data_IF_762488151398
#
_entry.id   IF_762488151398
#
_cell.length_a   1.000
_cell.length_b   1.000
_cell.length_c   1.000
_cell.angle_alpha   90.00
_cell.angle_beta   90.00
_cell.angle_gamma   90.00
#
_symmetry.space_group_name_H-M   'P 1'
#
loop_
_entity.id
_entity.type
_entity.pdbx_description
1 polymer ?
#
# COMPACT_ATOMS: atom_id res chain seq x y z
N UNK A 1 25.42 7.84 14.10
CA UNK A 1 23.23 7.44 15.04
C UNK A 1 23.17 7.42 13.41
N UNK A 2 22.60 5.89 13.02
CA UNK A 2 21.83 6.08 11.60
C UNK A 2 20.31 5.89 12.35
N UNK A 3 19.65 7.08 12.08
CA UNK A 3 18.46 7.38 12.47
C UNK A 3 18.08 6.86 11.51
N UNK A 4 17.16 4.97 12.05
CA UNK A 4 16.37 4.04 11.28
C UNK A 4 15.04 4.78 10.66
N UNK A 5 14.99 4.80 9.61
CA UNK A 5 13.66 6.00 8.96
C UNK A 5 13.25 5.13 8.86
N UNK A 6 11.29 5.78 9.14
CA UNK A 6 10.33 4.88 9.82
C UNK A 6 9.89 4.58 8.69
N UNK A 7 10.23 3.46 7.93
CA UNK A 7 9.56 3.24 6.98
C UNK A 7 8.74 1.77 7.01
N UNK A 8 8.92 1.62 8.62
CA UNK A 8 8.04 -0.02 8.55
C UNK A 8 7.12 0.54 9.20
N UNK A 9 6.31 1.45 9.18
CA UNK A 9 5.14 2.05 9.83
C UNK A 9 3.82 1.51 8.45
N UNK A 10 4.41 2.25 7.10
CA UNK A 10 3.23 2.56 6.22
C UNK A 10 3.21 1.20 5.93
N UNK A 11 3.77 0.02 5.61
CA UNK A 11 3.26 -1.31 4.86
C UNK A 11 1.80 -1.96 6.08
N UNK A 12 2.15 -1.68 6.98
CA UNK A 12 0.92 -2.19 7.93
C UNK A 12 -0.08 -0.82 7.68
N UNK A 13 -0.08 -0.15 7.79
CA UNK A 13 -1.26 1.04 7.22
C UNK A 13 -2.01 0.63 5.65
N UNK A 14 -1.04 0.00 4.99
CA UNK A 14 -1.57 -0.44 3.74
C UNK A 14 -2.51 -1.74 3.80
N UNK A 15 -2.04 -2.68 4.25
CA UNK A 15 -2.26 -3.87 4.90
C UNK A 15 -4.07 -3.56 5.60
N UNK A 16 -3.84 -3.08 6.46
CA UNK A 16 -5.27 -2.51 7.31
C UNK A 16 -6.07 -1.89 6.25
N UNK A 17 -5.81 -0.60 5.46
CA UNK A 17 -6.82 -0.04 5.27
C UNK A 17 -7.18 -0.85 3.98
N UNK A 18 -6.74 -1.86 3.05
CA UNK A 18 -7.12 -3.01 2.30
C UNK A 18 -8.31 -3.88 3.17
N UNK A 19 -7.86 -4.26 4.34
CA UNK A 19 -9.04 -5.13 5.16
C UNK A 19 -10.06 -4.19 5.55
N UNK A 20 -9.81 -2.94 6.09
CA UNK A 20 -11.03 -1.98 5.96
C UNK A 20 -11.95 -1.96 4.72
N UNK A 21 -11.43 -1.96 3.43
CA UNK A 21 -12.22 -1.79 2.42
C UNK A 21 -12.59 -3.49 2.11
N UNK A 22 -12.65 -4.22 3.03
CA UNK A 22 -13.75 -5.17 2.51
C UNK A 22 -12.84 -6.36 1.45
N UNK A 23 -11.20 -6.10 1.36
CA UNK A 23 -10.37 -6.81 0.09
C UNK A 23 -9.75 -7.77 0.97
N UNK A 24 -10.08 -8.87 0.88
CA UNK A 24 -9.45 -10.27 1.79
C UNK A 24 -7.99 -10.35 1.20
N UNK A 25 -7.84 -9.98 -0.24
CA UNK A 25 -6.33 -10.52 -0.53
C UNK A 25 -5.66 -9.79 -1.42
N UNK A 26 -4.39 -9.85 -0.86
CA UNK A 26 -3.33 -9.30 -2.23
C UNK A 26 -3.72 -9.41 -3.56
N UNK A 27 -4.04 -10.17 -4.25
CA UNK A 27 -4.62 -10.94 -5.21
C UNK A 27 -5.34 -10.14 -5.54
N UNK A 28 -6.57 -10.06 -5.08
CA UNK A 28 -8.00 -9.08 -4.88
C UNK A 28 -7.46 -7.60 -5.36
N UNK A 29 -6.76 -7.28 -4.49
CA UNK A 29 -6.33 -5.40 -4.87
C UNK A 29 -5.73 -5.73 -5.78
N UNK A 30 -4.50 -6.37 -6.26
CA UNK A 30 -3.99 -6.40 -7.80
C UNK A 30 -4.83 -6.25 -8.70
N UNK A 31 -5.85 -7.13 -8.76
CA UNK A 31 -6.75 -7.14 -9.83
C UNK A 31 -7.56 -5.49 -9.86
N UNK A 32 -7.95 -5.12 -8.86
CA UNK A 32 -8.64 -3.83 -8.85
C UNK A 32 -8.12 -2.22 -8.95
N UNK A 33 -6.86 -3.06 -8.79
CA UNK A 33 -5.27 -1.54 -9.03
C UNK A 33 -4.62 -1.96 -10.68
N UNK A 34 -4.35 -2.89 -11.00
CA UNK A 34 -3.89 -3.38 -11.93
C UNK A 34 -2.14 -3.52 -11.14
N UNK A 35 -2.28 -3.12 -9.87
CA UNK A 35 -0.63 -3.28 -9.66
C UNK A 35 -0.63 -5.06 -9.46
N UNK A 36 0.67 -5.38 -9.49
CA UNK A 36 1.51 -7.12 -9.94
C UNK A 36 0.99 -7.00 -7.88
N UNK A 37 0.73 -7.88 -7.54
CA UNK A 37 0.27 -8.75 -6.58
C UNK A 37 1.38 -8.75 -5.37
N UNK A 38 2.56 -8.84 -5.75
CA UNK A 38 4.37 -9.47 -5.36
C UNK A 38 4.38 -8.05 -4.70
N UNK A 39 4.26 -7.10 -6.34
CA UNK A 39 4.60 -5.36 -5.28
C UNK A 39 3.69 -5.33 -4.23
N UNK A 40 2.23 -5.55 -4.10
CA UNK A 40 1.51 -5.20 -3.08
C UNK A 40 2.11 -5.70 -1.93
N UNK A 41 2.58 -6.66 -1.86
CA UNK A 41 3.07 -7.84 -0.91
C UNK A 41 4.25 -7.16 -0.22
N UNK A 42 4.91 -6.34 -1.45
CA UNK A 42 6.24 -5.29 -1.13
C UNK A 42 5.84 -4.82 -0.09
N UNK A 43 4.68 -3.77 -0.56
CA UNK A 43 4.57 -2.57 -0.40
C UNK A 43 3.84 -2.89 1.12
N UNK A 44 2.94 -3.61 1.17
CA UNK A 44 2.29 -4.07 2.79
C UNK A 44 3.65 -4.51 3.80
N UNK A 45 4.66 -5.37 3.43
CA UNK A 45 5.75 -5.47 4.24
C UNK A 45 6.43 -4.27 4.45
N UNK A 46 6.93 -3.34 3.80
CA UNK A 46 7.41 -2.10 3.85
C UNK A 46 8.77 -2.35 3.15
N UNK A 47 8.95 -3.78 2.19
CA UNK A 47 9.71 -3.83 1.70
C UNK A 47 10.33 -2.87 0.22
N UNK A 48 9.42 -2.37 -0.11
CA UNK A 48 9.12 -1.48 -1.13
C UNK A 48 8.46 0.08 -0.95
N UNK A 49 9.32 1.07 -1.04
CA UNK A 49 8.59 2.37 -1.28
C UNK A 49 7.79 2.43 -2.40
N UNK A 50 6.24 3.15 -1.88
CA UNK A 50 5.27 3.69 -2.88
C UNK A 50 5.57 4.72 -3.64
N UNK A 51 5.33 4.48 -4.75
CA UNK A 51 5.57 6.08 -5.97
C UNK A 51 3.83 6.20 -5.30
N UNK A 52 3.83 7.71 -5.90
CA UNK A 52 2.92 8.52 -6.10
C UNK A 52 1.70 7.63 -7.45
N UNK A 53 2.29 7.10 -8.39
CA UNK A 53 1.30 6.74 -9.31
C UNK A 53 0.45 5.19 -8.49
N UNK A 54 1.59 4.63 -7.70
CA UNK A 54 0.55 3.69 -7.10
C UNK A 54 0.04 4.21 -6.04
N UNK A 55 0.34 4.96 -5.23
CA UNK A 55 -0.52 5.51 -4.46
C UNK A 55 -1.81 6.29 -4.44
N UNK A 56 -1.87 6.92 -5.89
CA UNK A 56 -3.38 7.16 -6.62
C UNK A 56 -4.50 6.31 -6.81
N UNK A 57 -3.76 4.67 -7.75
CA UNK A 57 -4.25 3.84 -7.69
C UNK A 57 -5.07 3.28 -6.61
N UNK A 58 -4.09 2.77 -5.65
CA UNK A 58 -4.43 2.45 -4.24
C UNK A 58 -5.21 3.14 -3.91
N UNK A 59 -5.68 4.72 -3.67
CA UNK A 59 -6.55 5.62 -3.17
C UNK A 59 -8.14 5.39 -3.90
N UNK A 60 -7.57 4.98 -5.58
CA UNK A 60 -9.42 5.09 -6.09
C UNK A 60 -9.91 3.94 -5.53
N UNK A 61 -8.99 3.00 -5.23
CA UNK A 61 -9.51 1.38 -4.70
C UNK A 61 -10.28 1.43 -3.23
N UNK A 62 -9.59 2.38 -2.56
CA UNK A 62 -9.62 2.17 -0.52
C UNK A 62 -10.03 3.05 -0.49
N UNK A 63 -10.33 4.39 -1.20
CA UNK A 63 -10.68 5.51 -0.67
C UNK A 63 -9.63 6.08 -0.01
N UNK A 64 -9.89 7.57 0.38
CA UNK A 64 -8.99 8.55 0.92
C UNK A 64 -7.65 9.09 0.12
N UNK A 65 -7.10 10.05 0.68
CA UNK A 65 -6.29 10.80 -0.30
C UNK A 65 -4.39 10.31 -0.52
N UNK A 66 -4.21 10.16 -1.64
CA UNK A 66 -3.17 9.46 -2.25
C UNK A 66 -1.80 9.57 -1.46
N UNK A 67 -1.95 10.53 -0.63
CA UNK A 67 -1.11 11.14 -0.15
C UNK A 67 -0.68 10.68 1.36
N UNK A 68 -1.85 9.79 1.67
CA UNK A 68 -1.98 8.44 3.11
C UNK A 68 -1.35 7.35 2.46
N UNK A 69 -0.26 7.34 1.24
CA UNK A 69 -0.05 6.23 1.20
C UNK A 69 1.61 6.37 0.77
N UNK A 70 1.51 8.04 0.36
CA UNK A 70 3.24 7.96 -0.49
C UNK A 70 3.92 8.69 -0.12
N UNK A 71 3.95 9.04 1.42
CA UNK A 71 5.25 9.22 2.47
C UNK A 71 6.50 8.36 2.85
#
# INVERSE_FOLDING_TARGET
MNKKNPVVYHGQKLRDARLKAAIGTQKELSEKTGIPANIISDLERGKRRMSPSWAQKIAEVLGGDWTDYAN
#
